data_IF_853262091700
#
_entry.id   IF_853262091700
#
_cell.length_a   1.000
_cell.length_b   1.000
_cell.length_c   1.000
_cell.angle_alpha   90.00
_cell.angle_beta   90.00
_cell.angle_gamma   90.00
#
_symmetry.space_group_name_H-M   'P 1'
#
loop_
_entity.id
_entity.type
_entity.pdbx_description
1 polymer ?
#
# COMPACT_ATOMS: atom_id res chain seq x y z
N UNK A 1 39.29 -26.61 -0.63
CA UNK A 1 38.72 -27.56 -0.17
C UNK A 1 37.22 -27.41 0.07
N UNK A 2 36.51 -27.16 -0.32
CA UNK A 2 35.53 -28.67 -0.87
C UNK A 2 35.11 -29.52 0.01
N UNK A 3 33.42 -28.98 0.53
CA UNK A 3 32.69 -30.18 0.55
C UNK A 3 31.27 -29.61 0.11
N UNK A 4 30.38 -29.30 -0.56
CA UNK A 4 29.29 -30.41 -1.40
C UNK A 4 28.75 -31.29 -0.17
N UNK A 5 27.82 -30.77 0.26
CA UNK A 5 26.66 -32.15 0.78
C UNK A 5 25.29 -31.81 -0.87
N UNK A 6 25.55 -32.44 -1.44
CA UNK A 6 24.32 -32.82 -2.34
C UNK A 6 23.13 -33.60 -1.13
N UNK A 7 22.20 -32.99 -1.40
CA UNK A 7 20.83 -34.36 -1.46
C UNK A 7 20.47 -34.25 -1.55
N UNK A 8 19.02 -35.51 -2.36
CA UNK A 8 18.41 -35.65 -3.98
C UNK A 8 17.11 -35.50 -3.01
N UNK A 9 16.03 -35.31 -3.87
CA UNK A 9 14.55 -35.54 -3.82
C UNK A 9 14.20 -36.73 -3.23
N UNK A 10 12.93 -36.32 -2.33
CA UNK A 10 11.95 -37.64 -2.07
C UNK A 10 10.65 -36.71 -2.57
N UNK A 11 9.86 -36.99 -3.98
CA UNK A 11 8.33 -36.89 -4.43
C UNK A 11 7.95 -38.10 -3.31
N UNK A 12 6.39 -37.40 -2.72
CA UNK A 12 5.47 -38.13 -2.48
C UNK A 12 4.37 -37.23 -2.81
N UNK A 13 3.94 -37.87 -3.79
CA UNK A 13 2.13 -37.69 -4.49
C UNK A 13 1.01 -37.88 -2.90
N UNK A 14 -0.27 -37.36 -3.45
CA UNK A 14 -1.55 -37.79 -3.10
C UNK A 14 -1.59 -37.35 -1.42
N UNK A 15 -3.14 -37.04 -2.00
CA UNK A 15 -4.29 -36.96 -0.95
C UNK A 15 -5.08 -35.59 -0.26
N UNK A 16 -5.94 -34.91 0.09
CA UNK A 16 -7.09 -35.57 -0.24
C UNK A 16 -7.97 -34.20 -0.10
N UNK A 17 -9.21 -33.98 -0.81
CA UNK A 17 -9.99 -33.12 -0.31
C UNK A 17 -10.45 -32.70 1.12
N UNK A 18 -11.14 -31.36 0.93
CA UNK A 18 -12.18 -31.80 2.34
C UNK A 18 -12.61 -29.92 1.74
N UNK A 19 -13.61 -30.10 0.79
CA UNK A 19 -14.47 -28.99 0.99
C UNK A 19 -15.23 -29.18 2.41
N UNK A 20 -15.45 -28.00 3.26
CA UNK A 20 -16.70 -28.38 4.18
C UNK A 20 -16.83 -26.77 4.42
N UNK A 21 -18.06 -26.27 3.98
CA UNK A 21 -18.84 -24.87 4.28
C UNK A 21 -19.71 -25.42 5.84
N UNK A 22 -19.81 -24.53 7.07
CA UNK A 22 -20.22 -24.11 7.75
C UNK A 22 -20.57 -23.10 8.02
N UNK A 23 -21.38 -22.59 7.60
CA UNK A 23 -22.74 -21.29 7.80
C UNK A 23 -23.15 -22.19 9.39
N UNK A 24 -22.49 -20.92 10.19
CA UNK A 24 -23.38 -20.84 11.99
C UNK A 24 -23.85 -19.62 11.72
N UNK A 25 -25.22 -18.61 11.16
CA UNK A 25 -26.09 -17.84 12.05
C UNK A 25 -27.03 -18.63 13.06
N UNK A 26 -27.40 -17.89 13.66
CA UNK A 26 -28.75 -18.21 14.86
C UNK A 26 -28.69 -18.97 16.21
N UNK A 27 -28.76 -17.72 17.02
CA UNK A 27 -29.70 -18.49 18.00
C UNK A 27 -29.16 -17.18 19.12
N UNK A 28 -30.12 -16.38 19.17
CA UNK A 28 -31.88 -15.79 19.75
C UNK A 28 -31.53 -15.94 21.05
N UNK A 29 -32.17 -15.28 21.62
CA UNK A 29 -32.91 -14.89 22.66
C UNK A 29 -32.51 -15.42 24.53
N UNK A 30 -33.56 -15.28 25.29
CA UNK A 30 -33.72 -15.27 26.51
C UNK A 30 -32.27 -15.00 27.90
N UNK A 31 -33.04 -14.47 28.67
CA UNK A 31 -33.98 -14.70 29.61
C UNK A 31 -33.61 -13.14 30.23
N UNK A 32 -34.60 -12.38 30.46
CA UNK A 32 -35.19 -11.25 31.67
C UNK A 32 -34.86 -11.71 33.15
N UNK A 33 -34.26 -11.78 34.32
CA UNK A 33 -34.84 -11.76 35.10
C UNK A 33 -34.82 -10.73 36.17
N UNK A 34 -35.56 -9.86 36.41
CA UNK A 34 -36.61 -9.35 37.48
C UNK A 34 -36.88 -10.22 38.71
N UNK A 35 -36.18 -9.16 39.90
CA UNK A 35 -37.05 -9.93 40.92
C UNK A 35 -36.64 -10.94 41.97
N UNK A 36 -35.91 -10.18 42.88
CA UNK A 36 -36.42 -10.55 44.42
C UNK A 36 -35.60 -9.86 45.46
N UNK A 37 -36.05 -8.42 46.40
CA UNK A 37 -36.74 -8.65 47.15
C UNK A 37 -36.47 -8.39 48.47
N UNK A 38 -36.35 -6.93 48.91
CA UNK A 38 -36.77 -6.64 50.42
C UNK A 38 -36.12 -7.27 51.61
N UNK A 39 -35.41 -6.48 52.25
CA UNK A 39 -35.75 -6.47 53.59
C UNK A 39 -34.11 -6.38 54.45
N UNK A 40 -34.04 -4.54 55.14
CA UNK A 40 -35.18 -4.36 56.47
C UNK A 40 -34.68 -3.24 56.83
N UNK A 41 -35.41 -2.03 57.45
CA UNK A 41 -35.31 -1.15 58.23
C UNK A 41 -34.63 -1.73 59.79
N UNK A 42 -33.92 -0.53 60.54
CA UNK A 42 -33.26 -0.31 61.47
C UNK A 42 -31.48 0.17 61.28
N UNK A 43 -31.88 1.83 62.03
CA UNK A 43 -32.89 2.29 63.41
C UNK A 43 -32.31 3.51 63.46
N UNK A 44 -33.08 4.40 63.94
CA UNK A 44 -32.57 6.34 63.94
C UNK A 44 -31.67 6.18 65.28
N UNK A 45 -31.08 6.93 65.03
CA UNK A 45 -30.40 8.40 66.45
C UNK A 45 -29.05 8.04 66.65
N UNK A 46 -28.00 8.74 66.75
CA UNK A 46 -28.42 10.44 67.23
C UNK A 46 -27.02 11.35 67.37
N UNK A 47 -27.33 12.42 67.50
CA UNK A 47 -26.39 12.97 68.03
C UNK A 47 -25.37 14.18 66.89
N UNK A 48 -26.01 15.60 66.87
CA UNK A 48 -25.33 16.55 66.49
C UNK A 48 -23.68 16.71 66.67
N UNK A 49 -22.96 17.41 66.05
CA UNK A 49 -22.44 18.37 66.69
C UNK A 49 -22.00 19.35 65.75
N UNK A 50 -22.04 20.67 65.80
CA UNK A 50 -21.79 21.86 65.38
C UNK A 50 -20.26 22.12 65.31
N UNK A 51 -19.52 22.48 64.45
CA UNK A 51 -18.68 23.22 64.29
C UNK A 51 -18.41 23.77 63.02
N UNK A 52 -19.24 24.74 63.10
CA UNK A 52 -19.44 26.11 62.05
C UNK A 52 -17.87 26.77 62.76
N UNK A 53 -16.51 26.16 61.99
CA UNK A 53 -15.38 26.71 61.74
C UNK A 53 -15.00 27.01 60.12
N UNK A 54 -15.17 28.44 59.98
CA UNK A 54 -15.01 29.30 58.77
C UNK A 54 -13.47 28.85 58.43
N UNK A 55 -13.69 28.21 57.29
CA UNK A 55 -12.52 28.08 56.65
C UNK A 55 -12.76 28.90 54.98
N UNK A 56 -12.91 29.65 54.76
CA UNK A 56 -13.24 30.72 53.87
C UNK A 56 -11.34 31.01 53.83
N UNK A 57 -11.16 30.27 52.45
CA UNK A 57 -10.42 30.63 51.23
C UNK A 57 -9.88 29.32 50.85
N UNK A 58 -10.40 28.96 49.56
CA UNK A 58 -9.71 28.13 48.74
C UNK A 58 -10.13 27.69 47.68
N UNK A 59 -10.73 29.02 46.89
CA UNK A 59 -11.83 28.79 45.95
C UNK A 59 -10.48 29.14 44.70
N UNK A 60 -9.51 29.11 44.74
CA UNK A 60 -8.19 29.53 43.72
C UNK A 60 -7.78 28.70 43.22
N UNK A 61 -7.09 26.75 43.87
CA UNK A 61 -6.38 26.04 43.64
C UNK A 61 -7.44 25.03 42.75
N UNK A 62 -8.65 25.07 43.07
CA UNK A 62 -9.57 24.86 41.99
C UNK A 62 -9.74 24.99 40.67
N UNK A 63 -9.51 26.68 40.32
CA UNK A 63 -9.56 27.25 39.09
C UNK A 63 -8.06 26.91 38.46
N UNK A 64 -7.05 26.53 39.51
CA UNK A 64 -5.78 26.39 38.47
C UNK A 64 -5.86 25.34 37.87
N UNK A 65 -6.43 24.24 38.46
CA UNK A 65 -6.28 22.94 37.40
C UNK A 65 -7.40 22.49 36.84
N UNK A 66 -8.57 23.24 36.67
CA UNK A 66 -9.62 23.42 35.40
C UNK A 66 -8.82 24.59 34.35
N UNK A 67 -8.10 25.20 34.09
CA UNK A 67 -7.17 26.02 33.93
C UNK A 67 -5.95 24.81 32.61
N UNK A 68 -5.21 24.60 33.96
CA UNK A 68 -4.30 23.14 33.76
C UNK A 68 -4.73 22.16 32.39
N UNK A 69 -5.61 21.65 32.36
CA UNK A 69 -6.40 20.89 31.85
C UNK A 69 -6.85 21.32 30.78
N UNK A 70 -7.49 22.53 29.99
CA UNK A 70 -7.89 23.56 29.22
C UNK A 70 -7.06 23.50 28.49
N UNK A 71 -5.69 23.62 28.55
CA UNK A 71 -4.26 24.11 28.19
C UNK A 71 -4.05 22.54 27.62
N UNK A 72 -3.39 21.88 28.51
CA UNK A 72 -3.20 20.48 27.73
C UNK A 72 -4.42 19.95 26.97
N UNK A 73 -5.56 19.79 26.75
CA UNK A 73 -6.85 19.40 25.81
C UNK A 73 -6.10 20.29 24.67
N UNK A 74 -6.52 21.54 24.66
CA UNK A 74 -6.49 22.19 23.67
C UNK A 74 -4.64 21.89 22.96
N UNK A 75 -3.44 22.14 23.54
CA UNK A 75 -2.41 21.78 22.62
C UNK A 75 -2.37 20.30 22.03
N UNK A 76 -3.12 19.53 23.01
CA UNK A 76 -3.43 17.91 22.31
C UNK A 76 -4.09 18.23 21.12
N UNK A 77 -5.18 18.89 21.19
CA UNK A 77 -6.26 19.01 19.67
C UNK A 77 -5.53 19.83 18.53
N UNK A 78 -4.70 20.99 19.40
CA UNK A 78 -3.86 21.21 18.24
C UNK A 78 -2.97 20.58 17.31
N UNK A 79 -2.70 19.98 17.66
CA UNK A 79 -1.87 19.03 16.67
C UNK A 79 -2.18 18.36 15.73
N UNK A 80 -1.41 18.57 14.39
CA UNK A 80 -2.00 18.92 12.80
C UNK A 80 -2.11 16.85 12.77
N UNK A 81 -1.60 16.60 13.23
CA UNK A 81 -1.47 14.96 12.92
C UNK A 81 -2.08 14.12 13.20
N UNK A 82 -2.75 12.85 13.55
CA UNK A 82 -3.33 11.88 14.74
C UNK A 82 -1.62 10.83 15.02
N UNK A 83 -0.55 10.87 14.09
CA UNK A 83 0.23 10.44 14.50
C UNK A 83 0.94 11.33 15.63
N UNK A 84 0.94 12.63 15.47
CA UNK A 84 1.75 13.31 16.23
C UNK A 84 0.97 13.14 17.40
N UNK A 85 -0.72 13.41 17.46
CA UNK A 85 -1.11 13.33 18.89
C UNK A 85 -1.07 12.08 19.83
N UNK A 86 -0.64 10.75 18.79
CA UNK A 86 -0.07 9.48 19.10
C UNK A 86 1.44 9.31 19.76
N UNK A 87 2.03 9.94 19.08
CA UNK A 87 3.50 10.21 19.52
C UNK A 87 3.70 11.32 20.98
N UNK A 88 2.95 12.17 21.05
CA UNK A 88 2.64 12.74 22.37
C UNK A 88 2.24 12.09 23.62
N UNK A 89 0.91 11.29 22.95
CA UNK A 89 0.29 10.41 24.21
C UNK A 89 1.29 9.39 25.19
N UNK A 90 2.18 8.32 23.62
CA UNK A 90 3.34 7.82 24.09
C UNK A 90 4.18 8.09 25.19
N UNK A 91 4.59 9.76 24.99
CA UNK A 91 6.04 10.04 25.62
C UNK A 91 5.39 10.27 27.26
N UNK A 92 4.40 10.77 27.12
CA UNK A 92 3.45 10.09 28.89
C UNK A 92 3.17 8.92 29.02
N UNK A 93 3.70 7.89 28.52
CA UNK A 93 3.36 6.60 29.29
C UNK A 93 4.58 5.93 29.38
N UNK A 94 4.68 5.22 30.77
CA UNK A 94 5.84 4.27 30.77
C UNK A 94 5.81 3.19 31.43
N UNK A 95 6.31 2.51 30.04
CA UNK A 95 6.45 0.64 30.09
C UNK A 95 6.87 0.16 31.24
N UNK A 96 6.41 -0.93 32.59
CA UNK A 96 7.01 -1.30 33.51
C UNK A 96 7.25 -2.92 33.29
N UNK A 97 8.40 -3.42 33.59
CA UNK A 97 8.16 -4.88 33.04
C UNK A 97 8.02 -5.74 34.38
N UNK A 98 6.60 -6.39 34.50
CA UNK A 98 6.22 -7.20 35.71
C UNK A 98 7.34 -8.22 36.27
N UNK A 99 7.75 -7.40 37.92
CA UNK A 99 8.50 -8.43 38.30
C UNK A 99 8.18 -9.38 39.23
N UNK A 100 7.02 -9.72 39.63
CA UNK A 100 6.35 -10.48 40.15
C UNK A 100 4.66 -10.79 39.86
N UNK A 101 4.31 -11.60 39.62
CA UNK A 101 3.00 -12.45 39.78
C UNK A 101 2.42 -13.09 40.74
N UNK A 102 1.28 -12.93 41.40
CA UNK A 102 0.63 -13.52 42.09
C UNK A 102 -0.47 -13.77 42.15
N UNK A 103 0.01 -15.58 41.05
CA UNK A 103 -1.52 -16.29 40.39
C UNK A 103 -1.99 -16.62 41.78
N UNK A 104 -3.35 -16.69 42.16
CA UNK A 104 -4.40 -17.72 43.08
C UNK A 104 -5.34 -18.89 42.09
N UNK A 105 -5.21 -18.45 40.83
CA UNK A 105 -5.54 -20.03 39.85
C UNK A 105 -4.56 -20.59 38.77
N UNK A 106 -4.75 -21.81 38.47
CA UNK A 106 -3.99 -22.96 37.67
C UNK A 106 -3.89 -22.19 36.28
N UNK A 107 -2.24 -21.71 36.02
CA UNK A 107 -1.52 -21.33 34.79
C UNK A 107 -2.78 -21.23 33.74
N UNK A 108 -3.34 -22.12 33.42
CA UNK A 108 -3.64 -22.14 31.98
C UNK A 108 -5.23 -21.34 31.61
N UNK A 109 -5.64 -20.93 32.44
CA UNK A 109 -6.28 -20.39 32.61
C UNK A 109 -6.56 -18.87 32.72
N UNK A 110 -5.65 -18.33 33.10
CA UNK A 110 -5.31 -17.07 33.73
C UNK A 110 -5.28 -15.92 32.25
N UNK A 111 -6.02 -14.89 32.18
CA UNK A 111 -5.70 -13.79 30.82
C UNK A 111 -4.59 -12.83 31.63
N UNK A 112 -3.49 -13.28 31.43
CA UNK A 112 -2.13 -12.15 32.61
C UNK A 112 -1.98 -11.09 31.46
N UNK A 113 -1.96 -10.08 32.54
CA UNK A 113 -1.08 -8.90 31.70
C UNK A 113 0.15 -8.80 31.79
N UNK A 114 1.03 -8.66 30.60
CA UNK A 114 2.87 -8.83 30.06
C UNK A 114 3.12 -8.04 30.82
N UNK A 115 2.89 -6.85 30.91
CA UNK A 115 3.51 -5.32 31.15
C UNK A 115 2.53 -4.89 32.01
N UNK A 116 3.12 -3.53 33.01
CA UNK A 116 2.44 -2.36 33.72
C UNK A 116 2.43 -1.30 33.42
N UNK A 117 1.67 -0.07 32.74
CA UNK A 117 1.77 1.05 32.56
C UNK A 117 1.48 2.12 33.93
N UNK A 118 2.38 3.08 33.53
CA UNK A 118 2.50 4.41 34.43
C UNK A 118 1.95 5.47 33.62
N UNK A 119 1.08 6.65 34.02
CA UNK A 119 0.55 7.70 33.07
C UNK A 119 1.12 8.89 33.53
N UNK A 120 1.80 9.93 33.25
CA UNK A 120 2.24 11.50 33.93
C UNK A 120 1.61 12.40 33.00
N UNK A 121 1.40 13.49 32.99
CA UNK A 121 1.38 14.73 32.50
C UNK A 121 1.93 15.69 33.10
N UNK A 122 2.97 16.74 31.82
CA UNK A 122 3.66 17.79 32.26
C UNK A 122 3.18 19.15 32.01
N UNK A 123 2.64 19.65 33.38
CA UNK A 123 2.02 20.77 33.87
C UNK A 123 3.46 22.30 34.27
N UNK A 124 2.89 23.25 34.12
CA UNK A 124 3.62 24.15 34.34
C UNK A 124 3.18 25.28 35.61
N UNK A 125 4.02 25.10 36.65
CA UNK A 125 3.34 26.25 38.03
C UNK A 125 4.70 26.90 38.38
N UNK A 126 4.30 27.96 38.44
CA UNK A 126 5.55 29.46 38.65
C UNK A 126 6.59 29.04 37.78
N UNK A 127 6.23 28.71 36.50
CA UNK A 127 7.94 28.71 35.73
C UNK A 127 8.47 27.27 35.16
N UNK A 128 7.91 26.20 36.23
CA UNK A 128 8.69 25.08 36.68
C UNK A 128 7.67 24.28 36.24
N UNK A 129 8.34 23.08 35.70
CA UNK A 129 7.87 21.87 34.69
C UNK A 129 7.82 20.55 36.21
N UNK A 130 6.29 20.38 36.06
CA UNK A 130 6.03 19.29 37.08
C UNK A 130 5.53 18.38 36.19
N UNK A 131 5.88 16.88 36.92
CA UNK A 131 5.29 15.71 35.94
C UNK A 131 4.40 15.40 37.12
N UNK A 132 3.08 15.38 36.64
CA UNK A 132 2.11 14.34 38.00
C UNK A 132 1.73 13.14 37.51
N UNK A 133 1.90 12.57 38.37
CA UNK A 133 1.11 10.82 38.17
C UNK A 133 0.08 11.11 38.10
N UNK A 134 -0.90 10.15 37.10
CA UNK A 134 -2.38 9.76 36.84
C UNK A 134 -2.72 8.64 36.77
N UNK A 135 -4.06 8.05 36.98
CA UNK A 135 -4.40 7.09 37.03
C UNK A 135 -4.61 7.42 35.07
N UNK A 136 -5.23 5.63 34.59
CA UNK A 136 -5.80 5.53 33.20
C UNK A 136 -6.97 6.34 33.06
N UNK A 137 -7.96 6.47 33.87
CA UNK A 137 -9.76 7.56 33.34
C UNK A 137 -9.51 9.08 33.32
N UNK A 138 -8.07 9.15 34.39
CA UNK A 138 -7.68 10.61 34.78
C UNK A 138 -6.84 11.26 33.22
N UNK A 139 -5.93 10.23 32.86
CA UNK A 139 -5.56 10.18 31.69
C UNK A 139 -6.49 10.49 30.29
N UNK A 140 -7.36 9.93 30.37
CA UNK A 140 -8.77 10.00 29.41
C UNK A 140 -9.10 11.01 29.32
N UNK A 141 -9.67 11.80 30.48
CA UNK A 141 -10.63 12.78 30.34
C UNK A 141 -9.58 13.37 30.65
N UNK A 142 -8.26 13.93 31.00
CA UNK A 142 -7.94 14.97 30.78
C UNK A 142 -7.38 15.24 29.57
N UNK A 143 -7.02 14.50 28.26
CA UNK A 143 -6.89 14.40 27.05
C UNK A 143 -8.21 14.62 26.05
N UNK A 144 -9.44 13.83 26.75
CA UNK A 144 -10.55 14.08 26.00
C UNK A 144 -10.86 12.51 25.06
N UNK A 145 -10.37 11.81 25.35
CA UNK A 145 -9.90 10.60 24.63
C UNK A 145 -10.92 9.51 25.26
N UNK A 146 -11.20 8.63 24.21
CA UNK A 146 -11.60 6.94 24.84
C UNK A 146 -10.47 6.28 25.52
N UNK A 147 -10.29 5.25 26.21
CA UNK A 147 -9.80 4.20 26.76
C UNK A 147 -9.35 3.53 25.19
N UNK A 148 -10.01 3.57 24.35
CA UNK A 148 -9.60 2.25 23.55
C UNK A 148 -8.17 2.83 22.16
N UNK A 149 -8.47 4.05 22.73
CA UNK A 149 -7.02 5.02 22.13
C UNK A 149 -5.93 5.06 22.44
N UNK A 150 -5.76 4.98 24.10
CA UNK A 150 -4.71 4.26 24.92
C UNK A 150 -4.15 2.86 24.76
N UNK A 151 -4.97 2.12 24.96
CA UNK A 151 -5.14 0.67 24.74
C UNK A 151 -4.34 0.73 23.19
N UNK A 152 -4.73 1.20 22.05
CA UNK A 152 -4.17 1.43 20.81
C UNK A 152 -2.75 1.75 20.64
N UNK A 153 -2.28 2.93 21.96
CA UNK A 153 -1.25 3.77 21.64
C UNK A 153 -0.24 2.26 22.45
N UNK A 154 -0.59 2.13 23.65
CA UNK A 154 0.09 1.13 24.31
C UNK A 154 0.12 -0.77 24.04
N UNK A 155 -0.16 -1.06 23.16
CA UNK A 155 -0.14 -2.05 21.90
C UNK A 155 0.95 -1.72 21.19
N UNK A 156 0.98 -0.54 20.36
CA UNK A 156 1.97 -0.50 20.06
C UNK A 156 3.22 -0.16 20.47
N UNK A 157 3.02 0.19 21.65
CA UNK A 157 4.63 0.75 22.09
C UNK A 157 5.34 -0.57 22.78
N UNK A 158 4.26 -2.00 23.66
CA UNK A 158 4.69 -3.14 23.57
C UNK A 158 5.34 -3.97 22.69
N UNK A 159 4.87 -3.96 21.24
CA UNK A 159 5.45 -4.92 19.90
C UNK A 159 6.25 -4.13 19.79
N UNK A 160 6.24 -2.35 19.06
CA UNK A 160 7.10 -2.10 18.35
C UNK A 160 7.86 -0.82 19.17
N UNK A 161 7.97 -0.42 20.41
CA UNK A 161 8.74 0.43 20.94
C UNK A 161 8.64 1.66 20.55
N UNK A 162 7.37 1.80 19.87
CA UNK A 162 7.26 3.22 19.02
C UNK A 162 5.53 4.11 19.03
N UNK A 163 5.45 4.97 18.98
CA UNK A 163 4.23 5.35 18.62
C UNK A 163 3.05 4.59 17.55
N UNK A 164 1.82 4.34 17.50
CA UNK A 164 1.50 3.70 16.29
C UNK A 164 1.44 4.99 15.31
N UNK A 165 1.59 4.83 13.89
CA UNK A 165 1.80 5.43 12.76
C UNK A 165 -0.06 5.01 12.14
N UNK A 166 -0.41 6.37 11.55
CA UNK A 166 -1.71 6.36 11.10
C UNK A 166 -1.26 5.47 9.58
N UNK A 167 -2.41 4.35 9.50
CA UNK A 167 -2.56 3.70 8.46
C UNK A 167 -3.98 3.56 7.33
N UNK A 168 -4.49 4.81 8.23
CA UNK A 168 -5.81 4.84 6.76
C UNK A 168 -5.84 5.01 6.07
N UNK A 169 -6.42 4.82 4.95
CA UNK A 169 -6.28 4.84 3.73
C UNK A 169 -4.83 3.50 2.75
N UNK A 170 -3.96 3.21 3.46
CA UNK A 170 -3.10 2.64 3.56
C UNK A 170 -3.47 0.75 3.11
N UNK A 171 -4.34 0.53 2.61
CA UNK A 171 -4.32 -1.08 2.19
C UNK A 171 -3.61 -1.64 1.23
N UNK A 172 -2.95 -2.48 2.10
CA UNK A 172 -2.40 -3.37 1.27
C UNK A 172 -3.35 -5.09 0.17
N UNK A 173 -4.45 -5.39 0.36
CA UNK A 173 -5.33 -5.92 -0.34
C UNK A 173 -6.00 -5.14 -1.23
N UNK A 174 -5.39 -5.80 -2.44
CA UNK A 174 -5.68 -5.33 -3.82
C UNK A 174 -6.56 -6.58 -4.26
N UNK A 175 -7.77 -6.80 -4.46
CA UNK A 175 -8.19 -8.35 -4.87
C UNK A 175 -7.66 -8.49 -6.83
N UNK A 176 -7.73 -7.18 -7.12
CA UNK A 176 -7.61 -7.02 -8.33
C UNK A 176 -6.51 -6.68 -9.06
N UNK A 177 -5.37 -6.86 -8.40
CA UNK A 177 -4.65 -6.19 -8.62
C UNK A 177 -3.76 -7.97 -9.22
N UNK A 178 -3.10 -8.45 -9.73
CA UNK A 178 -2.23 -9.00 -10.58
C UNK A 178 -1.34 -9.16 -9.46
N UNK A 179 -0.68 -10.63 -9.10
CA UNK A 179 0.73 -10.85 -8.41
C UNK A 179 1.81 -10.30 -9.65
N UNK A 180 3.12 -9.64 -8.61
CA UNK A 180 4.43 -9.10 -9.16
C UNK A 180 4.49 -9.91 -10.20
N UNK A 181 4.69 -11.18 -9.99
CA UNK A 181 4.95 -12.38 -11.01
C UNK A 181 4.28 -12.14 -12.46
N UNK A 182 2.83 -12.81 -11.92
CA UNK A 182 1.54 -12.28 -13.27
C UNK A 182 1.82 -11.56 -14.25
N UNK A 183 1.99 -10.03 -13.55
CA UNK A 183 2.58 -8.72 -14.06
C UNK A 183 3.91 -8.98 -15.14
N UNK A 184 4.64 -9.52 -14.46
CA UNK A 184 6.15 -9.72 -15.18
C UNK A 184 5.62 -10.64 -16.70
N UNK A 185 5.17 -11.89 -15.91
CA UNK A 185 4.76 -12.90 -17.37
C UNK A 185 4.03 -11.91 -18.37
N UNK A 186 2.61 -10.73 -17.92
CA UNK A 186 1.96 -10.42 -18.76
C UNK A 186 3.21 -9.25 -19.78
N UNK A 187 4.11 -8.65 -19.03
CA UNK A 187 4.75 -7.75 -19.78
C UNK A 187 6.22 -8.11 -20.84
N UNK A 188 6.63 -9.37 -20.27
CA UNK A 188 7.24 -10.66 -20.87
C UNK A 188 6.45 -10.85 -22.47
N UNK A 189 5.20 -11.25 -22.54
CA UNK A 189 4.23 -11.47 -23.09
C UNK A 189 4.13 -10.43 -24.62
N UNK A 190 3.68 -9.20 -23.83
CA UNK A 190 3.19 -8.04 -24.68
C UNK A 190 4.67 -7.61 -25.02
N UNK A 191 5.92 -7.72 -24.52
CA UNK A 191 6.98 -7.28 -25.30
C UNK A 191 7.67 -8.52 -26.47
N UNK A 192 7.29 -9.77 -26.62
CA UNK A 192 7.44 -10.69 -27.23
C UNK A 192 7.19 -10.74 -28.80
N UNK A 193 5.90 -9.55 -28.84
CA UNK A 193 5.44 -9.04 -30.68
C UNK A 193 6.90 -8.56 -31.35
N UNK A 194 7.29 -8.61 -32.36
CA UNK A 194 7.92 -7.73 -33.03
C UNK A 194 7.51 -6.84 -33.55
N UNK A 195 8.03 -5.52 -33.35
CA UNK A 195 7.85 -4.28 -33.69
C UNK A 195 8.35 -3.87 -35.02
N UNK A 196 7.17 -3.34 -35.64
CA UNK A 196 6.88 -2.56 -37.06
C UNK A 196 7.59 -0.96 -36.71
N UNK A 197 8.88 -0.37 -36.92
CA UNK A 197 9.59 0.87 -36.90
C UNK A 197 8.70 1.15 -37.78
N UNK A 198 8.42 2.42 -37.86
CA UNK A 198 7.82 3.29 -39.04
C UNK A 198 8.66 4.25 -39.86
N UNK A 199 9.02 3.90 -40.92
CA UNK A 199 10.17 4.36 -41.86
C UNK A 199 10.81 5.47 -41.67
N UNK A 200 9.27 6.39 -42.04
CA UNK A 200 9.18 7.99 -42.17
C UNK A 200 9.06 8.75 -40.73
N UNK A 201 8.61 8.67 -39.89
CA UNK A 201 8.42 8.97 -38.71
C UNK A 201 9.25 8.88 -37.94
N UNK A 202 10.87 9.22 -38.60
CA UNK A 202 11.65 9.32 -37.71
C UNK A 202 12.07 10.40 -37.02
N UNK A 203 11.59 10.14 -35.39
CA UNK A 203 11.80 10.96 -33.98
C UNK A 203 10.75 11.64 -33.59
N UNK A 204 9.26 11.13 -34.44
CA UNK A 204 7.87 12.10 -33.04
C UNK A 204 7.75 11.68 -32.42
N UNK A 205 7.35 9.72 -32.24
CA UNK A 205 6.78 9.34 -31.40
C UNK A 205 7.17 7.99 -31.05
N UNK A 206 7.47 7.62 -29.67
CA UNK A 206 7.77 6.04 -29.26
C UNK A 206 6.92 5.65 -29.33
N UNK A 207 6.15 5.53 -30.57
CA UNK A 207 4.88 4.22 -30.70
C UNK A 207 5.23 3.27 -31.63
N UNK A 208 4.70 2.35 -31.06
CA UNK A 208 5.06 0.69 -31.53
C UNK A 208 3.65 0.30 -32.33
N UNK A 209 4.00 -0.24 -32.99
CA UNK A 209 3.12 -0.77 -34.11
C UNK A 209 2.83 -1.97 -34.66
N UNK A 210 2.03 -2.33 -34.28
CA UNK A 210 1.83 -3.82 -34.41
C UNK A 210 0.38 -4.32 -35.50
N UNK A 211 0.85 -5.48 -36.20
CA UNK A 211 -0.17 -6.11 -37.34
C UNK A 211 -1.51 -6.07 -37.16
N UNK A 212 -2.22 -5.69 -38.29
CA UNK A 212 -3.83 -5.25 -38.24
C UNK A 212 -4.51 -6.64 -38.24
N UNK A 213 -3.66 -7.69 -38.17
CA UNK A 213 -4.58 -9.32 -38.02
C UNK A 213 -4.47 -9.45 -36.24
N UNK A 214 -3.84 -8.57 -35.70
CA UNK A 214 -3.43 -8.73 -34.12
C UNK A 214 -4.28 -7.55 -33.67
N UNK A 215 -5.31 -8.31 -32.29
CA UNK A 215 -5.58 -7.85 -31.84
C UNK A 215 -5.71 -7.95 -30.40
N UNK A 216 -6.42 -6.84 -29.15
CA UNK A 216 -5.81 -7.32 -27.71
C UNK A 216 -6.53 -8.80 -27.71
N UNK A 217 -7.58 -8.87 -28.49
CA UNK A 217 -8.41 -10.28 -28.30
C UNK A 217 -7.78 -11.59 -28.40
N UNK A 218 -6.92 -11.38 -29.64
CA UNK A 218 -5.99 -12.51 -29.90
C UNK A 218 -4.98 -12.21 -29.50
N UNK A 219 -4.24 -11.77 -29.03
CA UNK A 219 -3.21 -11.77 -28.17
C UNK A 219 -3.63 -12.23 -26.64
N UNK A 220 -4.57 -11.91 -26.00
CA UNK A 220 -5.05 -12.63 -24.98
C UNK A 220 -5.17 -13.83 -24.81
N UNK A 221 -5.92 -14.42 -25.64
CA UNK A 221 -5.55 -16.21 -26.45
C UNK A 221 -4.11 -16.78 -26.33
N UNK A 222 -3.62 -16.01 -27.03
CA UNK A 222 -2.23 -16.32 -27.29
C UNK A 222 -1.05 -16.42 -25.75
N UNK A 223 -1.50 -15.56 -25.22
CA UNK A 223 -1.35 -15.41 -23.98
C UNK A 223 -1.69 -16.63 -22.87
N UNK A 224 -3.43 -17.18 -22.79
CA UNK A 224 -3.98 -18.06 -21.92
C UNK A 224 -3.30 -19.09 -22.83
N UNK A 225 -2.65 -19.38 -23.95
CA UNK A 225 -1.89 -20.89 -24.61
C UNK A 225 -0.50 -20.99 -23.84
N UNK A 226 -0.13 -20.04 -23.60
CA UNK A 226 1.33 -19.95 -23.51
C UNK A 226 2.05 -19.87 -21.82
N UNK A 227 0.62 -19.48 -21.45
CA UNK A 227 0.66 -19.10 -19.61
C UNK A 227 -0.73 -20.19 -18.85
N UNK A 228 -0.99 -21.55 -19.61
CA UNK A 228 -2.31 -21.85 -18.75
C UNK A 228 -2.83 -21.24 -17.29
N UNK A 229 -1.14 -21.79 -16.73
CA UNK A 229 -1.27 -21.85 -15.14
C UNK A 229 -1.67 -20.49 -14.62
N UNK A 230 -2.12 -19.73 -15.33
CA UNK A 230 -2.24 -18.32 -15.02
C UNK A 230 -3.88 -17.43 -15.38
N UNK A 231 -4.40 -17.90 -14.17
CA UNK A 231 -5.90 -17.44 -14.30
C UNK A 231 -5.89 -15.86 -14.25
N UNK A 232 -5.98 -14.85 -15.47
CA UNK A 232 -6.40 -13.81 -15.57
C UNK A 232 -7.43 -13.51 -16.68
N UNK A 233 -8.47 -12.56 -15.86
CA UNK A 233 -9.21 -12.03 -17.06
C UNK A 233 -9.14 -11.40 -18.27
N UNK A 234 -9.26 -11.27 -19.42
CA UNK A 234 -9.24 -10.04 -20.15
C UNK A 234 -9.20 -8.93 -20.18
N UNK A 235 -10.24 -8.25 -19.71
CA UNK A 235 -9.86 -6.82 -18.91
C UNK A 235 -8.85 -6.55 -18.19
N UNK A 236 -7.80 -7.31 -16.92
CA UNK A 236 -6.74 -6.73 -16.45
C UNK A 236 -5.56 -7.14 -17.56
N UNK A 237 -5.86 -8.42 -18.55
CA UNK A 237 -5.00 -8.41 -19.59
C UNK A 237 -5.00 -6.83 -20.55
N UNK A 238 -5.63 -6.62 -20.44
CA UNK A 238 -6.38 -5.13 -21.78
C UNK A 238 -5.76 -4.06 -20.89
N UNK A 239 -6.18 -3.95 -19.71
CA UNK A 239 -5.17 -2.62 -18.43
C UNK A 239 -3.56 -2.67 -18.62
N UNK A 240 -3.34 -3.87 -18.45
CA UNK A 240 -1.57 -3.75 -18.59
C UNK A 240 -1.27 -3.47 -20.10
N UNK A 241 -1.69 -4.23 -20.98
CA UNK A 241 -2.03 -3.62 -22.30
C UNK A 241 -1.75 -2.13 -22.79
N UNK A 242 -3.01 -1.20 -21.75
CA UNK A 242 -2.84 0.05 -22.18
C UNK A 242 -1.93 1.25 -21.50
N UNK A 243 -0.93 0.05 -20.59
CA UNK A 243 0.27 1.30 -19.99
C UNK A 243 1.44 0.68 -21.60
N UNK A 244 1.08 0.61 -22.46
CA UNK A 244 2.20 0.25 -23.67
C UNK A 244 1.62 1.40 -24.62
N UNK A 245 2.83 1.98 -24.75
CA UNK A 245 2.19 2.95 -26.47
C UNK A 245 2.13 2.30 -27.43
N UNK A 246 1.32 1.35 -27.67
CA UNK A 246 1.13 0.26 -28.73
C UNK A 246 -0.13 0.55 -30.02
N UNK A 247 -0.02 0.45 -30.97
CA UNK A 247 -1.24 0.35 -31.86
C UNK A 247 -1.11 -0.81 -32.74
N UNK A 248 -2.58 -1.05 -33.39
CA UNK A 248 -2.61 -2.08 -34.53
C UNK A 248 -2.14 -0.98 -35.79
N UNK A 249 -1.85 -1.97 -36.59
CA UNK A 249 -1.86 -1.55 -38.13
C UNK A 249 -0.69 -0.23 -38.70
N UNK A 250 -1.10 -0.34 -39.59
CA UNK A 250 0.07 1.27 -39.95
C UNK A 250 0.32 2.34 -39.28
N UNK A 251 1.58 2.94 -39.39
CA UNK A 251 1.37 4.54 -39.22
C UNK A 251 1.20 5.30 -40.09
N UNK A 252 -0.32 6.16 -40.51
CA UNK A 252 0.06 6.76 -41.75
C UNK A 252 0.64 7.71 -42.42
N UNK A 253 2.04 6.91 -42.62
CA UNK A 253 3.09 7.46 -42.74
C UNK A 253 3.55 7.14 -44.22
N UNK A 254 3.63 8.01 -45.57
CA UNK A 254 3.11 7.67 -46.92
C UNK A 254 4.70 6.92 -46.91
N UNK A 255 4.51 5.30 -47.22
CA UNK A 255 5.65 5.10 -48.08
C UNK A 255 6.12 5.72 -49.27
N UNK A 256 7.95 6.06 -48.73
CA UNK A 256 8.28 6.50 -50.68
C UNK A 256 8.32 5.55 -51.68
N UNK A 257 7.67 5.73 -52.76
CA UNK A 257 7.50 4.56 -53.63
C UNK A 257 8.97 4.67 -54.45
N UNK A 258 9.88 5.24 -54.19
CA UNK A 258 11.41 5.11 -54.35
C UNK A 258 12.41 4.01 -53.51
N UNK A 259 11.97 4.22 -52.26
CA UNK A 259 12.38 3.14 -51.34
C UNK A 259 11.87 1.39 -51.48
N UNK A 260 10.60 1.50 -51.65
CA UNK A 260 9.55 0.41 -51.72
C UNK A 260 10.00 -0.15 -53.06
N UNK A 261 10.48 0.53 -53.96
CA UNK A 261 11.24 0.01 -55.15
C UNK A 261 12.60 -0.36 -55.29
N UNK A 262 13.11 0.18 -54.41
CA UNK A 262 14.85 -0.71 -53.64
C UNK A 262 14.34 -1.30 -53.46
N UNK A 263 13.77 -1.82 -51.98
CA UNK A 263 13.46 -3.26 -51.24
C UNK A 263 13.06 -3.89 -52.23
N UNK A 264 12.10 -3.88 -53.02
CA UNK A 264 11.49 -5.01 -53.85
C UNK A 264 12.37 -5.73 -55.14
N UNK A 265 13.44 -4.90 -55.48
CA UNK A 265 14.44 -4.85 -56.19
C UNK A 265 15.57 -5.72 -55.55
N UNK A 266 16.05 -5.03 -54.27
CA UNK A 266 16.98 -6.37 -53.79
C UNK A 266 16.08 -7.12 -52.97
N UNK A 267 14.92 -7.41 -52.97
CA UNK A 267 14.50 -8.84 -52.42
C UNK A 267 14.31 -9.83 -53.63
N UNK A 268 14.25 -9.28 -55.16
CA UNK A 268 14.21 -10.01 -55.93
C UNK A 268 15.99 -10.87 -55.98
N UNK A 269 16.79 -9.79 -55.88
CA UNK A 269 17.96 -10.54 -56.10
C UNK A 269 18.71 -11.06 -55.18
N UNK A 270 17.75 -11.34 -53.65
CA UNK A 270 18.47 -12.30 -52.55
C UNK A 270 18.84 -14.10 -52.94
N UNK A 271 18.14 -13.81 -53.49
CA UNK A 271 18.41 -15.94 -54.05
C UNK A 271 19.86 -15.78 -54.87
N UNK A 272 19.69 -14.97 -55.51
CA UNK A 272 21.20 -15.21 -56.52
C UNK A 272 22.70 -15.40 -56.04
N UNK A 273 23.59 -15.78 -56.20
CA UNK A 273 25.08 -15.65 -55.35
C UNK A 273 26.24 -15.26 -56.56
N UNK A 274 25.37 -14.93 -57.90
CA UNK A 274 26.66 -13.83 -58.25
C UNK A 274 27.05 -12.90 -58.40
N UNK A 275 28.41 -12.87 -58.78
CA UNK A 275 29.13 -11.91 -58.18
C UNK A 275 28.78 -10.34 -59.10
N UNK A 276 28.10 -10.34 -59.89
CA UNK A 276 27.47 -8.99 -60.36
C UNK A 276 25.96 -9.15 -59.80
N UNK A 277 25.68 -9.99 -58.97
CA UNK A 277 24.05 -9.57 -58.15
C UNK A 277 24.81 -8.76 -56.77
N UNK A 278 25.54 -9.34 -56.66
CA UNK A 278 25.90 -8.07 -55.12
C UNK A 278 26.47 -7.52 -55.32
N UNK A 279 27.31 -7.07 -56.96
CA UNK A 279 27.88 -5.79 -57.14
C UNK A 279 26.02 -4.40 -57.02
N UNK A 280 25.06 -4.99 -57.69
CA UNK A 280 23.98 -4.82 -58.02
C UNK A 280 23.29 -4.41 -56.34
N UNK A 281 23.15 -5.63 -55.97
CA UNK A 281 22.77 -5.30 -54.34
C UNK A 281 22.98 -3.92 -53.55
N UNK A 282 24.65 -4.11 -53.68
CA UNK A 282 25.68 -2.88 -53.21
C UNK A 282 25.26 -1.41 -53.65
N UNK A 283 24.57 -1.26 -54.70
CA UNK A 283 24.01 0.21 -55.63
C UNK A 283 23.26 0.31 -55.02
N UNK A 284 22.07 -0.56 -55.35
CA UNK A 284 20.72 -0.47 -54.78
C UNK A 284 20.55 0.28 -53.24
N UNK A 285 21.78 -0.44 -52.51
CA UNK A 285 21.76 0.23 -50.67
C UNK A 285 22.48 1.20 -51.02
N UNK A 286 23.38 1.77 -51.65
CA UNK A 286 23.84 2.96 -51.74
C UNK A 286 22.95 3.87 -52.51
N UNK A 287 22.13 4.02 -53.52
CA UNK A 287 21.53 4.48 -53.66
C UNK A 287 19.93 4.70 -52.67
N UNK A 288 19.55 3.89 -52.00
CA UNK A 288 18.49 4.03 -51.07
C UNK A 288 19.14 5.01 -49.62
N UNK A 289 20.37 4.42 -49.50
CA UNK A 289 20.76 5.05 -48.64
C UNK A 289 21.34 6.90 -48.79
N UNK A 290 21.67 7.51 -49.93
CA UNK A 290 21.44 8.64 -50.38
C UNK A 290 20.13 9.13 -50.84
N UNK A 291 18.95 8.47 -51.13
CA UNK A 291 17.62 8.65 -51.53
C UNK A 291 17.45 9.29 -49.38
N UNK A 292 17.71 8.50 -48.71
CA UNK A 292 17.38 8.57 -47.25
C UNK A 292 18.27 10.00 -46.95
N UNK A 293 19.02 10.35 -46.99
CA UNK A 293 20.49 11.10 -46.44
C UNK A 293 19.59 12.73 -47.46
N UNK A 294 19.13 12.52 -48.16
CA UNK A 294 19.07 13.56 -49.12
C UNK A 294 17.60 14.46 -48.65
N UNK A 295 16.64 13.06 -48.05
CA UNK A 295 14.92 13.33 -47.32
C UNK A 295 15.42 14.19 -46.11
N UNK A 296 16.27 13.67 -45.25
CA UNK A 296 16.63 14.19 -43.91
C UNK A 296 17.27 15.22 -43.87
N UNK A 297 18.16 15.65 -45.02
CA UNK A 297 18.72 17.36 -45.26
C UNK A 297 17.45 17.81 -45.61
N UNK A 298 16.65 17.79 -46.23
CA UNK A 298 15.18 18.60 -46.16
C UNK A 298 14.24 18.65 -45.33
N UNK A 299 14.19 17.37 -44.73
CA UNK A 299 13.80 17.97 -43.35
C UNK A 299 14.07 18.44 -42.06
N UNK A 300 15.47 18.48 -42.29
CA UNK A 300 16.06 19.43 -41.41
C UNK A 300 16.08 20.99 -41.63
N UNK A 301 16.05 21.00 -42.70
CA UNK A 301 15.92 22.64 -43.80
C UNK A 301 14.67 23.01 -43.37
N UNK A 302 13.56 22.11 -43.39
CA UNK A 302 11.87 22.42 -43.10
C UNK A 302 11.74 22.90 -41.87
N UNK A 303 12.63 21.82 -40.85
CA UNK A 303 12.39 22.48 -39.56
C UNK A 303 13.32 23.69 -38.94
N UNK A 304 14.28 23.93 -39.35
CA UNK A 304 15.21 25.02 -39.09
C UNK A 304 13.72 26.77 -39.82
N UNK A 305 13.40 26.60 -40.75
CA UNK A 305 12.24 27.38 -41.13
C UNK A 305 10.86 27.78 -40.67
N UNK A 306 10.56 26.45 -39.60
CA UNK A 306 9.48 26.46 -38.94
C UNK A 306 9.55 28.04 -38.02
N UNK A 307 8.84 28.86 -37.76
CA UNK A 307 9.41 30.10 -36.73
C UNK A 307 8.63 29.47 -35.82
N UNK A 308 9.02 29.62 -34.31
CA UNK A 308 8.04 29.18 -33.35
C UNK A 308 6.82 30.24 -33.36
N UNK A 309 5.24 29.28 -33.21
CA UNK A 309 4.16 29.99 -32.78
C UNK A 309 4.20 29.94 -31.40
#
# INVERSE_FOLDING_TARGET
>A
MLKSCLFLNHDNDDNDDNDENDDNDDNDDNDDNDDNDDNDDNDDNDDNDDNDDNDDNDDNDDNDDKNERKDIIKSFNDMADRHEQNSYLASHITIYQIKRRRNRSEKNCASLHDCSYGFRVRVMRENVVHEVPLCIKAFAAIHGITRSKIEYVQRSLQLAGKAPKDKRGTHSTRPHKPSLITGQKIDTHIKSFKDRKSHYSLNKTKKIYLPEDLNIKTMYGLFQEKYPEVNISYETYRKNFKRYKISFGYSRSDTCITCDKYLADMKSLENSTEPFVEARKRKLTTLNDVHKAKAQSFYSKKKSCEKPL
#
